data_IF_161556885078
#
_entry.id   IF_161556885078
#
_cell.length_a   1.000
_cell.length_b   1.000
_cell.length_c   1.000
_cell.angle_alpha   90.00
_cell.angle_beta   90.00
_cell.angle_gamma   90.00
#
_symmetry.space_group_name_H-M   'P 1'
#
loop_
_entity.id
_entity.type
_entity.pdbx_description
1 polymer ?
#
# COMPACT_ATOMS: atom_id res chain seq x y z
N UNK A 1 -23.78 27.75 -16.12
CA UNK A 1 -23.20 26.93 -15.12
C UNK A 1 -21.90 26.83 -14.67
N UNK A 2 -21.94 27.60 -13.49
CA UNK A 2 -20.18 27.50 -13.35
C UNK A 2 -19.77 26.48 -12.60
N UNK A 3 -18.90 25.78 -13.30
CA UNK A 3 -18.00 24.52 -12.37
C UNK A 3 -17.19 24.60 -11.71
N UNK A 4 -17.52 24.58 -10.14
CA UNK A 4 -16.54 24.99 -9.36
C UNK A 4 -15.72 23.83 -9.07
N UNK A 5 -14.18 23.65 -9.96
CA UNK A 5 -13.52 23.18 -9.43
C UNK A 5 -12.86 22.86 -8.12
N UNK A 6 -12.78 22.24 -7.45
CA UNK A 6 -12.63 22.19 -5.99
C UNK A 6 -10.96 21.83 -6.30
N UNK A 7 -10.57 23.25 -5.48
CA UNK A 7 -9.19 24.02 -5.35
C UNK A 7 -8.53 22.68 -4.05
N UNK A 8 -7.67 22.05 -4.77
CA UNK A 8 -7.00 21.26 -3.29
C UNK A 8 -7.50 20.11 -2.42
N UNK A 9 -7.74 19.05 -3.47
CA UNK A 9 -7.79 18.16 -2.37
C UNK A 9 -6.81 17.19 -2.58
N UNK A 10 -6.25 17.06 -1.58
CA UNK A 10 -4.90 16.49 -0.86
C UNK A 10 -5.02 15.22 0.07
N UNK A 11 -4.72 14.33 -0.98
CA UNK A 11 -5.86 12.88 -0.12
C UNK A 11 -3.91 12.05 0.64
N UNK A 12 -4.40 12.20 1.63
CA UNK A 12 -3.13 11.66 2.88
C UNK A 12 -3.45 10.01 3.05
N UNK A 13 -2.75 9.25 2.49
CA UNK A 13 -2.44 7.85 2.77
C UNK A 13 -1.75 7.29 3.45
N UNK A 14 -2.11 6.25 4.86
CA UNK A 14 -1.44 5.31 5.30
C UNK A 14 -1.22 4.08 4.34
N UNK A 15 0.29 3.71 3.98
CA UNK A 15 0.31 2.45 3.12
C UNK A 15 0.95 1.82 4.62
N UNK A 16 0.29 0.38 4.63
CA UNK A 16 0.60 -1.31 5.01
C UNK A 16 0.80 -2.30 4.27
N UNK A 17 1.47 -3.19 4.60
CA UNK A 17 1.40 -4.67 4.45
C UNK A 17 1.91 -5.54 5.19
N UNK A 18 1.39 -6.66 5.08
CA UNK A 18 1.97 -7.97 6.29
C UNK A 18 2.18 -7.48 7.31
N UNK A 19 0.65 -7.78 7.53
CA UNK A 19 -0.02 -7.38 9.21
C UNK A 19 0.06 -8.97 9.47
N UNK A 20 -0.15 -10.34 8.87
CA UNK A 20 -0.41 -11.18 9.51
C UNK A 20 -0.84 -11.28 10.95
N UNK A 21 -2.28 -11.01 10.75
CA UNK A 21 -3.18 -10.86 11.97
C UNK A 21 -3.18 -10.35 13.14
N UNK A 22 -1.45 -9.15 13.12
CA UNK A 22 -1.70 -8.44 13.66
C UNK A 22 -1.66 -6.91 13.70
N UNK A 23 -2.02 -6.00 14.37
CA UNK A 23 -2.46 -4.58 14.23
C UNK A 23 -2.46 -4.04 16.32
N UNK A 24 -1.90 -3.38 16.13
CA UNK A 24 -1.95 -2.30 17.29
C UNK A 24 -2.32 -0.81 17.17
N UNK A 25 -2.49 -0.45 18.55
CA UNK A 25 -3.19 1.05 18.35
C UNK A 25 -2.31 1.91 17.87
N UNK A 26 -1.23 1.89 17.63
CA UNK A 26 -0.20 2.35 17.13
C UNK A 26 -0.30 3.08 15.59
N UNK A 27 -0.99 1.77 14.91
CA UNK A 27 -1.05 1.42 13.59
C UNK A 27 -2.55 2.02 13.41
N UNK A 28 -3.74 1.99 14.74
CA UNK A 28 -4.50 2.86 14.89
C UNK A 28 -4.87 3.94 14.77
N UNK A 29 -3.75 4.87 15.18
CA UNK A 29 -3.56 5.85 15.73
C UNK A 29 -3.50 6.72 14.37
N UNK A 30 -2.15 6.18 13.72
CA UNK A 30 -1.79 6.42 12.75
C UNK A 30 -2.95 6.82 11.35
N UNK A 31 -3.57 5.33 11.17
CA UNK A 31 -4.75 5.38 10.28
C UNK A 31 -5.47 6.42 10.69
N UNK A 32 -6.40 6.67 11.56
CA UNK A 32 -7.21 8.11 12.37
C UNK A 32 -6.84 9.43 11.48
N UNK A 33 -5.56 9.17 11.20
CA UNK A 33 -4.76 10.61 10.80
C UNK A 33 -4.70 10.40 9.18
N UNK A 34 -5.11 9.28 8.61
CA UNK A 34 -5.02 9.62 6.46
C UNK A 34 -6.26 9.67 6.01
N UNK A 35 -6.79 9.83 5.22
CA UNK A 35 -7.58 9.96 4.40
C UNK A 35 -8.17 8.58 4.34
N UNK A 36 -6.81 7.91 3.10
CA UNK A 36 -7.61 6.46 2.80
C UNK A 36 -6.24 5.86 3.52
N UNK A 37 -6.19 4.48 3.82
CA UNK A 37 -5.66 3.24 3.66
C UNK A 37 -5.61 2.52 3.26
N UNK A 38 -3.97 1.95 2.83
CA UNK A 38 -4.01 1.39 1.37
C UNK A 38 -3.17 -0.02 1.89
N UNK A 39 -3.54 -0.83 2.05
CA UNK A 39 -2.49 -2.46 2.67
C UNK A 39 -2.67 -2.96 1.11
N UNK A 40 -1.30 -4.02 1.20
CA UNK A 40 -0.72 -4.48 -0.15
C UNK A 40 -0.58 -5.63 0.36
N UNK A 41 -1.41 -6.81 1.10
CA UNK A 41 -1.84 -8.14 1.04
C UNK A 41 -1.45 -8.82 2.33
N UNK A 42 -1.33 -9.94 2.64
CA UNK A 42 -1.23 -10.24 3.82
C UNK A 42 -1.81 -10.12 4.84
N UNK A 43 -2.99 -9.69 5.32
CA UNK A 43 -3.58 -9.47 6.32
C UNK A 43 -3.61 -10.60 7.14
N UNK A 44 -3.86 -11.45 7.03
CA UNK A 44 -4.21 -12.59 8.10
C UNK A 44 -5.39 -13.18 7.86
N UNK A 45 -6.24 -12.49 8.84
CA UNK A 45 -7.52 -12.32 9.54
C UNK A 45 -8.33 -11.22 8.61
N UNK A 46 -9.50 -11.54 8.90
CA UNK A 46 -10.66 -10.90 8.08
C UNK A 46 -11.12 -9.60 9.36
N UNK A 47 -10.44 -9.59 10.45
CA UNK A 47 -10.86 -9.18 11.59
C UNK A 47 -9.79 -7.94 11.50
N UNK A 48 -8.63 -7.63 10.89
CA UNK A 48 -7.84 -6.74 10.44
C UNK A 48 -8.45 -5.74 9.60
N UNK A 49 -9.07 -6.77 8.38
CA UNK A 49 -10.15 -5.79 7.58
C UNK A 49 -11.04 -4.48 8.23
N UNK A 50 -11.41 -5.44 8.93
CA UNK A 50 -12.98 -4.72 9.99
C UNK A 50 -12.59 -3.79 10.33
N UNK A 51 -11.57 -3.74 11.33
CA UNK A 51 -10.35 -2.73 12.21
C UNK A 51 -10.47 -1.84 11.66
N UNK A 52 -9.62 -1.47 10.68
CA UNK A 52 -9.16 -0.49 9.26
C UNK A 52 -10.61 0.02 9.03
N UNK A 53 -11.17 -0.78 7.65
CA UNK A 53 -12.26 -0.06 7.69
C UNK A 53 -13.47 0.81 8.27
N UNK A 54 -13.50 0.65 9.69
CA UNK A 54 -14.38 1.43 10.67
C UNK A 54 -13.49 2.58 11.09
N UNK A 55 -12.22 2.71 10.43
CA UNK A 55 -11.06 4.19 10.76
C UNK A 55 -11.24 4.82 9.72
N UNK A 56 -11.14 4.36 8.43
CA UNK A 56 -11.16 5.21 6.78
C UNK A 56 -11.51 4.00 5.82
N UNK A 57 -11.61 4.68 4.50
CA UNK A 57 -11.88 3.66 3.61
C UNK A 57 -10.14 3.19 3.43
N UNK A 58 -10.59 1.56 3.24
CA UNK A 58 -9.63 0.70 2.90
C UNK A 58 -9.71 0.35 1.35
N UNK A 59 -8.31 0.53 0.74
CA UNK A 59 -8.00 -0.41 -0.57
C UNK A 59 -6.82 -1.22 -0.66
N UNK A 60 -6.71 -2.31 -1.69
CA UNK A 60 -5.86 -3.09 -1.12
C UNK A 60 -6.06 -4.38 -2.45
N UNK A 61 -5.13 -5.38 -1.64
CA UNK A 61 -5.01 -6.54 -2.65
C UNK A 61 -4.93 -7.36 -1.57
N UNK A 62 -5.08 -8.92 -2.09
CA UNK A 62 -4.86 -10.07 -1.32
C UNK A 62 -3.52 -10.66 -1.38
N UNK A 63 -3.01 -10.77 -0.57
CA UNK A 63 -1.53 -11.80 -0.04
C UNK A 63 -1.82 -13.36 -0.13
N UNK A 64 -0.59 -13.77 -0.48
CA UNK A 64 -0.72 -15.44 -0.57
C UNK A 64 -1.31 -16.09 0.85
N UNK A 65 -0.91 -15.68 1.99
CA UNK A 65 -1.74 -16.05 3.18
C UNK A 65 -3.03 -15.96 3.09
N UNK A 66 -3.62 -15.19 2.49
CA UNK A 66 -4.95 -14.65 3.14
C UNK A 66 -6.04 -15.79 2.47
N UNK A 67 -6.66 -16.23 3.18
CA UNK A 67 -7.81 -17.51 2.67
C UNK A 67 -8.76 -16.41 1.92
N UNK A 68 -9.93 -17.60 1.32
CA UNK A 68 -11.29 -17.48 0.20
C UNK A 68 -11.74 -16.25 0.97
N UNK A 69 -12.00 -15.85 2.30
CA UNK A 69 -12.72 -14.53 2.42
C UNK A 69 -12.01 -13.00 1.92
N UNK A 70 -11.12 -13.27 2.32
CA UNK A 70 -10.07 -12.08 2.01
C UNK A 70 -9.74 -11.71 0.33
N UNK A 71 -9.70 -12.67 -0.34
CA UNK A 71 -9.54 -12.67 -1.36
C UNK A 71 -11.01 -12.70 -2.22
N UNK A 72 -12.27 -12.73 -1.81
CA UNK A 72 -13.39 -12.27 -2.24
C UNK A 72 -13.47 -11.05 -2.28
N UNK A 73 -12.82 -10.37 -0.70
CA UNK A 73 -13.39 -8.89 -0.91
C UNK A 73 -11.83 -8.28 -1.71
N UNK A 74 -10.70 -8.50 -1.86
CA UNK A 74 -9.22 -7.46 -2.45
C UNK A 74 -9.88 -8.18 -3.87
N UNK A 75 -8.83 -8.10 -4.91
CA UNK A 75 -8.02 -8.57 -5.99
C UNK A 75 -6.63 -8.76 -6.20
N UNK A 76 -6.20 -9.83 -6.29
CA UNK A 76 -4.96 -9.75 -6.63
C UNK A 76 -3.59 -8.57 -7.56
N UNK A 77 -4.32 -8.06 -8.66
CA UNK A 77 -4.02 -6.75 -9.10
C UNK A 77 -5.18 -5.80 -8.63
N UNK A 78 -4.81 -4.42 -8.12
CA UNK A 78 -5.42 -3.81 -8.14
C UNK A 78 -4.78 -1.87 -9.09
N UNK A 79 -5.76 -2.08 -9.70
CA UNK A 79 -5.50 -0.62 -10.81
C UNK A 79 -6.06 0.41 -10.28
N UNK A 80 -6.13 1.58 -10.04
CA UNK A 80 -6.54 2.61 -9.46
C UNK A 80 -6.35 3.81 -9.68
N UNK A 81 -6.88 5.11 -9.83
CA UNK A 81 -6.36 6.60 -9.67
C UNK A 81 -7.00 7.19 -7.90
N UNK A 82 -5.71 8.03 -7.41
CA UNK A 82 -5.72 8.46 -6.89
C UNK A 82 -5.58 9.88 -7.11
N UNK A 83 -6.70 10.68 -7.18
CA UNK A 83 -6.45 12.15 -7.62
C UNK A 83 -6.27 11.94 -8.77
N UNK A 84 -4.93 12.37 -9.37
CA UNK A 84 -4.63 12.23 -10.91
C UNK A 84 -3.06 10.95 -10.87
N UNK A 85 -3.09 10.61 -9.83
CA UNK A 85 -2.02 9.36 -9.62
C UNK A 85 -2.43 8.39 -9.92
N UNK A 86 -2.34 7.54 -10.87
CA UNK A 86 -2.11 6.00 -11.48
C UNK A 86 -1.66 4.77 -10.30
N UNK A 87 -2.34 4.24 -10.00
CA UNK A 87 -1.51 3.52 -8.89
C UNK A 87 -2.14 2.15 -9.22
N UNK A 88 -1.13 1.11 -9.21
CA UNK A 88 -0.69 -0.22 -9.42
C UNK A 88 -0.51 -1.15 -8.05
N UNK A 89 -1.12 -1.75 -7.62
CA UNK A 89 -0.84 -2.88 -6.10
C UNK A 89 -0.95 -4.33 -6.74
N UNK A 90 0.29 -4.70 -5.96
CA UNK A 90 0.43 -6.41 -6.32
C UNK A 90 1.31 -6.96 -5.07
N UNK A 91 0.56 -7.86 -4.79
CA UNK A 91 1.00 -8.32 -2.75
C UNK A 91 3.14 -9.00 -3.36
N UNK A 92 3.23 -9.74 -4.60
CA UNK A 92 4.26 -10.38 -4.72
C UNK A 92 4.53 -9.77 -6.07
N UNK A 93 5.11 -8.78 -5.27
CA UNK A 93 5.35 -7.64 -7.22
C UNK A 93 7.08 -7.89 -7.73
N UNK A 94 8.04 -8.47 -6.61
CA UNK A 94 9.44 -7.57 -6.55
C UNK A 94 9.72 -6.43 -6.60
N UNK A 95 10.86 -6.02 -7.00
CA UNK A 95 11.49 -4.55 -7.08
C UNK A 95 11.86 -4.13 -8.40
N UNK A 96 11.89 -2.56 -9.16
CA UNK A 96 12.90 -2.86 -9.89
C UNK A 96 14.03 -3.14 -10.68
N UNK A 97 13.92 -3.48 -12.20
CA UNK A 97 15.30 -4.64 -12.64
C UNK A 97 14.52 -6.02 -12.20
N UNK A 98 13.93 -6.89 -11.30
CA UNK A 98 13.38 -7.95 -10.40
C UNK A 98 12.28 -8.38 -10.41
N UNK A 99 11.28 -7.43 -11.32
CA UNK A 99 9.53 -7.61 -11.33
C UNK A 99 9.28 -8.99 -11.12
N UNK A 100 8.35 -9.70 -10.78
CA UNK A 100 7.37 -11.09 -11.03
C UNK A 100 6.90 -10.90 -12.24
N UNK A 101 6.51 -11.99 -12.73
CA UNK A 101 5.77 -12.33 -14.46
C UNK A 101 4.23 -11.43 -14.38
N UNK A 102 3.78 -11.23 -13.12
CA UNK A 102 2.77 -10.59 -13.08
C UNK A 102 2.70 -9.49 -13.82
N UNK A 103 3.48 -8.18 -12.02
CA UNK A 103 3.52 -7.00 -11.90
C UNK A 103 4.47 -6.60 -13.42
N UNK A 104 5.04 -7.22 -14.33
CA UNK A 104 6.09 -6.93 -15.18
C UNK A 104 5.07 -7.18 -16.60
N UNK A 105 4.29 -7.99 -16.41
CA UNK A 105 3.21 -7.99 -17.56
C UNK A 105 2.29 -6.67 -17.17
N UNK A 106 2.24 -6.43 -16.13
CA UNK A 106 1.27 -5.33 -16.20
C UNK A 106 1.74 -3.55 -16.41
N UNK A 107 2.93 -3.68 -15.92
CA UNK A 107 4.03 -2.41 -15.98
C UNK A 107 4.23 -2.41 -17.91
N UNK A 108 4.68 -3.35 -18.36
CA UNK A 108 4.62 -3.41 -18.99
C UNK A 108 3.44 -2.74 -20.42
N UNK A 109 2.06 -3.29 -20.30
CA UNK A 109 1.30 -3.04 -20.61
C UNK A 109 1.10 -1.50 -20.30
N UNK A 110 1.22 -0.98 -19.43
CA UNK A 110 0.87 0.45 -19.26
C UNK A 110 1.27 0.57 -17.48
N UNK A 111 2.61 1.30 -17.47
CA UNK A 111 3.41 1.81 -16.68
C UNK A 111 2.57 2.57 -15.65
N UNK A 112 2.24 1.86 -14.03
CA UNK A 112 1.38 2.92 -13.25
C UNK A 112 2.23 4.68 -13.34
N UNK A 113 1.76 5.19 -12.32
CA UNK A 113 3.42 6.64 -11.85
C UNK A 113 3.19 5.99 -10.40
N UNK A 114 2.41 4.94 -9.79
CA UNK A 114 2.95 4.61 -8.56
C UNK A 114 2.84 2.71 -8.31
N UNK A 115 3.80 2.16 -8.36
CA UNK A 115 3.30 0.57 -8.21
C UNK A 115 4.02 0.36 -6.72
N UNK A 116 3.06 -0.41 -5.95
CA UNK A 116 3.39 -0.87 -5.03
C UNK A 116 3.05 -2.48 -4.28
N UNK A 117 4.09 -2.99 -3.77
CA UNK A 117 4.12 -4.26 -3.14
C UNK A 117 4.23 -4.20 -2.12
N UNK A 118 4.91 -5.88 -1.82
CA UNK A 118 4.60 -6.64 0.18
C UNK A 118 5.52 -7.56 0.17
N UNK A 119 4.92 -8.46 0.60
CA UNK A 119 5.55 -9.47 0.93
C UNK A 119 6.96 -9.91 1.48
N UNK A 120 8.21 -9.23 0.57
CA UNK A 120 9.44 -9.26 0.92
C UNK A 120 9.59 -8.95 2.75
N UNK A 121 8.66 -8.01 3.03
CA UNK A 121 8.95 -7.79 4.89
C UNK A 121 10.44 -6.25 4.58
N UNK A 122 10.57 -6.40 3.16
CA UNK A 122 12.12 -5.27 3.27
C UNK A 122 11.09 -3.67 2.59
N UNK A 123 11.50 -3.03 3.66
CA UNK A 123 10.99 -1.43 3.52
C UNK A 123 11.46 -0.82 2.45
N UNK A 124 11.43 -0.38 1.31
CA UNK A 124 12.00 0.43 0.32
C UNK A 124 10.82 1.04 -0.72
N UNK A 125 11.67 2.16 -0.98
CA UNK A 125 11.47 2.98 -1.97
C UNK A 125 12.17 3.66 -2.78
N UNK A 126 12.17 3.42 -3.96
CA UNK A 126 12.95 3.12 -4.91
C UNK A 126 12.33 3.92 -6.46
N UNK A 127 12.79 5.03 -7.40
CA UNK A 127 12.31 5.08 -8.26
C UNK A 127 12.88 4.42 -9.77
N UNK A 128 12.11 3.76 -10.80
CA UNK A 128 12.58 3.01 -11.49
C UNK A 128 12.59 3.62 -13.02
N UNK A 129 13.72 4.38 -13.14
CA UNK A 129 14.23 5.04 -14.00
C UNK A 129 13.43 4.39 -15.97
N UNK A 130 13.60 2.89 -15.76
CA UNK A 130 13.13 2.20 -16.83
C UNK A 130 11.89 3.02 -17.25
N UNK A 131 11.03 2.50 -16.60
CA UNK A 131 9.16 2.58 -16.45
C UNK A 131 8.96 3.85 -15.90
N UNK A 132 9.62 4.35 -15.37
CA UNK A 132 9.10 6.08 -15.06
C UNK A 132 7.98 5.99 -13.91
N UNK A 133 8.29 5.24 -12.96
CA UNK A 133 7.46 4.98 -11.83
C UNK A 133 7.89 5.10 -10.78
N UNK A 134 7.50 5.29 -9.57
CA UNK A 134 7.87 5.00 -8.11
C UNK A 134 7.53 4.03 -7.24
N UNK A 135 8.66 3.10 -7.13
CA UNK A 135 8.04 1.70 -6.43
C UNK A 135 8.24 1.84 -4.52
N UNK A 136 6.93 1.88 -4.13
CA UNK A 136 7.11 1.32 -2.90
C UNK A 136 6.91 0.24 -2.00
N UNK A 137 7.84 -0.20 -1.27
CA UNK A 137 7.33 -1.22 -0.38
C UNK A 137 7.45 -0.94 1.17
N UNK A 138 6.66 -0.92 2.06
CA UNK A 138 6.21 -0.18 3.47
C UNK A 138 6.93 -1.58 4.51
N UNK A 139 7.37 -2.02 4.01
CA UNK A 139 8.17 -3.12 4.92
C UNK A 139 6.53 -4.09 5.58
N UNK A 140 7.18 -4.63 6.60
CA UNK A 140 5.90 -5.37 7.35
C UNK A 140 5.18 -4.25 8.88
N UNK A 141 3.93 -4.42 8.66
CA UNK A 141 3.31 -3.40 10.13
C UNK A 141 3.22 -4.89 10.97
N UNK A 142 3.32 -6.08 10.83
CA UNK A 142 2.64 -7.29 11.32
C UNK A 142 3.79 -7.73 12.33
N UNK A 143 4.25 -9.12 13.19
CA UNK A 143 5.24 -9.65 13.84
C UNK A 143 5.69 -10.60 12.71
N UNK A 144 4.99 -11.35 12.24
CA UNK A 144 5.78 -12.53 11.50
C UNK A 144 6.54 -12.10 10.34
N UNK A 145 7.54 -13.06 9.86
CA UNK A 145 8.82 -12.80 8.79
C UNK A 145 10.08 -12.70 9.52
N UNK A 146 11.12 -12.19 9.00
CA UNK A 146 12.70 -12.33 9.06
C UNK A 146 12.40 -10.90 9.33
N UNK A 147 11.95 -9.44 9.39
CA UNK A 147 11.83 -8.33 9.74
C UNK A 147 12.19 -8.28 10.91
N UNK A 148 13.34 -7.26 11.11
CA UNK A 148 13.69 -7.09 12.66
C UNK A 148 13.02 -5.64 13.41
N UNK A 149 12.23 -4.98 12.29
CA UNK A 149 11.80 -3.48 12.44
C UNK A 149 10.36 -3.70 11.98
N UNK A 150 9.97 -3.23 12.44
CA UNK A 150 7.98 -2.98 11.95
C UNK A 150 7.92 -1.31 11.63
N UNK A 151 7.54 -1.77 10.21
CA UNK A 151 7.40 -0.53 9.43
C UNK A 151 6.28 -0.07 8.64
N UNK A 152 5.57 0.97 8.40
CA UNK A 152 4.78 1.47 7.67
C UNK A 152 5.32 2.50 6.36
N UNK A 153 4.63 3.63 5.81
CA UNK A 153 4.62 4.41 5.08
C UNK A 153 3.34 5.41 5.51
N UNK A 154 3.61 6.75 5.21
CA UNK A 154 2.72 7.63 4.75
C UNK A 154 3.06 8.82 3.62
N UNK A 155 2.05 9.17 3.02
CA UNK A 155 2.38 10.23 2.27
C UNK A 155 1.10 11.13 1.76
N UNK A 156 1.26 12.05 0.42
CA UNK A 156 0.26 12.58 0.30
C UNK A 156 -0.08 12.57 -1.23
N UNK A 157 -1.09 12.82 -1.57
CA UNK A 157 -0.88 12.41 -3.22
C UNK A 157 -2.08 14.12 -2.90
N UNK A 158 -1.49 15.07 -4.31
CA UNK A 158 -1.90 16.39 -4.39
C UNK A 158 -1.82 16.52 -6.03
N UNK A 159 -2.89 15.93 -6.45
CA UNK A 159 -2.97 16.18 -8.01
C UNK A 159 -2.17 14.95 -8.56
N UNK A 160 -1.14 15.29 -9.36
CA UNK A 160 -0.08 14.19 -9.91
C UNK A 160 0.93 13.96 -9.28
N UNK A 161 1.20 15.14 -8.38
CA UNK A 161 2.41 14.54 -7.10
C UNK A 161 2.24 13.75 -6.22
N UNK A 162 3.59 13.08 -5.99
CA UNK A 162 3.16 12.08 -4.39
C UNK A 162 4.12 13.09 -3.84
N UNK A 163 3.68 13.44 -2.52
CA UNK A 163 4.52 14.42 -1.79
C UNK A 163 4.57 13.57 0.11
N UNK A 164 5.42 13.98 0.16
CA UNK A 164 5.65 13.76 2.17
C UNK A 164 6.03 12.45 2.56
N UNK A 165 6.34 11.93 1.77
CA UNK A 165 6.94 10.03 2.11
C UNK A 165 7.66 10.23 3.35
N UNK A 166 7.10 9.45 4.30
CA UNK A 166 7.65 9.39 5.06
C UNK A 166 7.49 7.91 5.90
N UNK A 167 8.30 7.51 6.02
CA UNK A 167 8.90 5.89 7.14
C UNK A 167 8.41 6.04 8.83
N UNK A 168 7.57 5.10 9.10
CA UNK A 168 6.90 5.04 10.05
C UNK A 168 7.51 3.89 10.78
N UNK A 169 8.53 3.84 11.58
CA UNK A 169 9.04 2.49 12.38
C UNK A 169 8.05 2.37 13.85
N UNK A 170 7.48 0.97 13.81
CA UNK A 170 6.63 0.78 14.68
C UNK A 170 7.19 -0.04 15.80
N UNK A 171 8.46 -0.12 15.62
CA UNK A 171 9.78 -0.50 16.61
C UNK A 171 9.45 -2.11 16.46
N UNK A 172 10.48 -2.46 17.58
CA UNK A 172 11.01 -4.15 17.02
C UNK A 172 9.99 -4.57 17.03
N UNK A 173 10.19 -6.18 16.31
CA UNK A 173 8.74 -7.22 16.38
C UNK A 173 8.59 -7.83 17.46
N UNK A 174 9.60 -7.64 18.50
CA UNK A 174 9.39 -8.54 19.80
C UNK A 174 7.65 -8.45 20.49
#
# INVERSE_FOLDING_TARGET
MTFVVNENSMTKILLLSDSHSYIDDRILEYASQADEIWHCGDFGSFEIIEKLEKIKPLKGVWGNIDGAKIRSEFPEVNRFFCENVEVLMIHIGGLPGKYTPLANKEISEKAPKLFISGHSHILKAMFDQKNNLLHLNPGACGKQGWHKMRTMMRFVIDGEEIKDLEVIELGAKV
#
